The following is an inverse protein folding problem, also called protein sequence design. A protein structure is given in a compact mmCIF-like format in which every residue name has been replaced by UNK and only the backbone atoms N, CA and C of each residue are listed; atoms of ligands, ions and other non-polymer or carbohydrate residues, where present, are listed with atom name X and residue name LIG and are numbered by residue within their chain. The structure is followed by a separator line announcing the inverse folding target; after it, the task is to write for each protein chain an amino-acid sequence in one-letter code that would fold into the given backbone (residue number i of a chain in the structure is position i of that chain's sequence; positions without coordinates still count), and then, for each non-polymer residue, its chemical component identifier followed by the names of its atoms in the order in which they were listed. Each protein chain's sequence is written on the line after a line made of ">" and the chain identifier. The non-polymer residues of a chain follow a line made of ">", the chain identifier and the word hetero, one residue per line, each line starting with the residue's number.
data_IF_870074484734
#
_entry.id   IF_870074484734
#
_cell.length_a   1.000
_cell.length_b   1.000
_cell.length_c   1.000
_cell.angle_alpha   90.00
_cell.angle_beta   90.00
_cell.angle_gamma   90.00
#
_symmetry.space_group_name_H-M   'P 1'
#
loop_
_entity.id
_entity.type
_entity.pdbx_description
1 polymer ?
#
# COMPACT_ATOMS: atom_id res chain seq x y z
N UNK A 1 -4.02 3.34 12.33
CA UNK A 1 -2.61 4.02 11.60
C UNK A 1 -2.42 4.11 10.38
N UNK A 2 -2.77 5.35 9.28
CA UNK A 2 -2.45 5.78 8.17
C UNK A 2 -0.44 5.98 7.70
N UNK A 3 0.28 4.80 7.14
CA UNK A 3 1.50 5.03 7.11
C UNK A 3 1.81 5.37 5.68
N UNK A 4 2.60 6.41 5.52
CA UNK A 4 2.90 7.29 4.17
C UNK A 4 1.57 7.91 4.05
N UNK A 5 0.87 8.33 4.51
CA UNK A 5 -0.96 9.17 4.34
C UNK A 5 -0.66 9.91 3.71
N UNK A 6 0.53 10.42 2.75
CA UNK A 6 0.44 11.65 1.90
C UNK A 6 -0.15 12.94 2.29
N UNK A 7 -0.59 13.39 1.83
CA UNK A 7 -1.78 14.69 2.16
C UNK A 7 -2.78 14.68 3.15
N UNK A 8 -3.32 13.37 3.16
CA UNK A 8 -3.98 13.04 4.28
C UNK A 8 -5.54 12.61 3.35
N UNK A 9 -5.81 12.50 2.50
CA UNK A 9 -7.06 12.09 1.72
C UNK A 9 -7.52 11.16 1.82
N UNK A 10 -6.85 9.95 2.43
CA UNK A 10 -7.61 8.44 2.86
C UNK A 10 -8.37 9.24 4.02
N UNK A 11 -7.64 9.24 5.32
CA UNK A 11 -7.78 9.73 6.62
C UNK A 11 -8.90 10.76 6.58
N UNK A 12 -8.93 11.91 5.39
CA UNK A 12 -10.31 12.92 5.87
C UNK A 12 -11.35 12.01 5.36
N UNK A 13 -11.52 10.86 4.27
CA UNK A 13 -12.35 10.25 3.61
C UNK A 13 -12.79 8.82 4.85
N UNK A 14 -11.93 8.40 5.53
CA UNK A 14 -12.32 7.21 6.56
C UNK A 14 -12.75 8.24 8.19
N UNK A 15 -12.20 9.42 8.24
CA UNK A 15 -13.00 10.27 9.10
C UNK A 15 -14.46 10.34 8.84
N UNK A 16 -14.82 11.09 7.70
CA UNK A 16 -15.73 11.38 7.17
C UNK A 16 -17.24 10.02 6.82
N UNK A 17 -16.28 9.37 6.24
CA UNK A 17 -17.45 8.48 5.75
C UNK A 17 -17.47 6.81 6.87
N UNK A 18 -16.95 6.69 7.76
CA UNK A 18 -16.81 6.12 8.97
C UNK A 18 -16.35 6.07 10.09
N UNK A 19 -15.98 7.50 10.61
CA UNK A 19 -15.92 8.32 12.12
C UNK A 19 -15.06 7.48 12.69
N UNK A 20 -14.07 6.99 12.17
CA UNK A 20 -13.07 6.72 12.95
C UNK A 20 -11.67 7.65 13.28
N UNK A 21 -11.30 7.17 14.43
CA UNK A 21 -9.97 7.76 15.33
C UNK A 21 -8.83 7.33 14.16
N UNK A 22 -8.04 7.96 13.42
CA UNK A 22 -7.30 7.43 12.99
C UNK A 22 -6.08 8.47 13.00
N UNK A 23 -4.83 8.26 13.21
CA UNK A 23 -3.55 9.09 13.17
C UNK A 23 -2.55 8.61 11.07
N UNK A 24 -2.00 9.89 11.19
CA UNK A 24 -0.80 9.49 9.97
C UNK A 24 0.39 9.28 10.61
N UNK A 25 1.35 8.78 9.44
CA UNK A 25 2.98 9.10 10.03
C UNK A 25 3.23 9.66 8.29
N UNK A 26 3.84 10.18 8.37
CA UNK A 26 4.38 10.63 7.21
C UNK A 26 6.03 11.32 6.94
N UNK A 27 6.76 11.15 6.00
CA UNK A 27 7.87 11.34 6.10
C UNK A 27 8.42 12.94 5.76
N UNK A 28 7.59 13.84 4.48
CA UNK A 28 7.35 14.85 3.66
C UNK A 28 6.83 15.76 4.58
N UNK A 29 7.99 16.46 5.36
CA UNK A 29 7.64 18.01 5.43
C UNK A 29 6.17 18.85 5.18
N UNK A 30 6.63 18.81 4.05
CA UNK A 30 5.25 19.49 2.84
C UNK A 30 4.11 18.91 3.04
N UNK A 31 3.77 17.27 3.16
CA UNK A 31 2.49 16.75 2.94
C UNK A 31 2.16 16.94 4.59
N UNK A 32 2.96 16.95 5.50
CA UNK A 32 2.82 17.09 7.38
C UNK A 32 2.00 18.23 7.29
N UNK A 33 2.51 19.05 6.79
CA UNK A 33 1.85 20.77 7.12
C UNK A 33 0.60 20.60 6.46
N UNK A 34 0.77 20.34 5.07
CA UNK A 34 -0.51 20.05 4.25
C UNK A 34 -2.10 19.12 5.52
N UNK A 35 -1.45 18.51 5.97
CA UNK A 35 -2.09 17.64 7.03
C UNK A 35 -2.81 18.14 8.31
N UNK A 36 -1.70 18.61 8.90
CA UNK A 36 -1.93 19.86 9.86
C UNK A 36 -2.83 20.89 9.52
N UNK A 37 -2.86 21.67 8.54
CA UNK A 37 -3.82 22.83 8.04
C UNK A 37 -5.40 22.23 7.72
N UNK A 38 -5.63 20.67 7.69
CA UNK A 38 -6.44 20.03 7.36
C UNK A 38 -7.39 19.37 9.00
N UNK A 39 -6.81 19.90 9.64
CA UNK A 39 -6.80 19.72 11.41
C UNK A 39 -7.01 17.70 11.90
N UNK A 40 -5.77 17.12 10.42
CA UNK A 40 -5.61 15.83 10.90
C UNK A 40 -4.32 15.71 12.08
N UNK A 41 -4.26 14.51 12.71
CA UNK A 41 -3.37 14.00 13.55
C UNK A 41 -2.40 13.29 12.72
N UNK A 42 -1.31 13.90 13.06
CA UNK A 42 0.28 13.24 12.27
C UNK A 42 1.31 13.65 13.24
N UNK A 43 1.99 12.36 12.51
CA UNK A 43 3.09 12.52 12.90
C UNK A 43 4.20 12.41 11.92
N UNK A 44 5.19 13.62 11.72
CA UNK A 44 7.02 13.49 11.09
C UNK A 44 7.41 12.50 11.10
N UNK A 45 7.58 11.81 10.26
CA UNK A 45 8.85 10.80 10.64
C UNK A 45 8.37 9.74 9.56
N UNK A 46 9.89 8.72 9.79
CA UNK A 46 10.17 7.27 8.66
C UNK A 46 9.50 6.35 9.16
N UNK A 47 8.68 5.61 8.39
CA UNK A 47 8.32 4.67 8.94
C UNK A 47 8.66 3.52 9.40
N UNK A 48 9.76 3.00 8.07
CA UNK A 48 11.22 2.19 8.19
C UNK A 48 11.53 2.47 10.14
N UNK A 49 11.69 3.57 10.80
CA UNK A 49 13.03 3.67 11.27
C UNK A 49 11.64 3.95 12.97
N UNK A 50 10.44 4.35 12.54
CA UNK A 50 9.48 5.47 13.81
C UNK A 50 8.27 4.36 14.43
N UNK A 51 8.00 3.59 13.11
CA UNK A 51 6.93 2.91 13.32
C UNK A 51 7.49 1.81 15.00
N UNK A 52 8.38 1.47 15.21
CA UNK A 52 9.36 1.30 16.92
C UNK A 52 8.29 1.86 17.72
N UNK A 53 8.33 2.87 17.84
CA UNK A 53 7.84 4.22 18.69
C UNK A 53 6.09 3.76 19.18
N UNK A 54 5.66 3.16 18.32
CA UNK A 54 4.42 2.66 18.67
C UNK A 54 4.56 1.34 19.54
N UNK A 55 3.33 0.84 20.65
CA UNK A 55 2.98 -0.05 21.61
C UNK A 55 2.90 -1.10 20.46
N UNK A 56 2.89 -2.21 20.50
CA UNK A 56 2.31 -3.63 20.17
C UNK A 56 0.73 -3.59 20.36
N UNK A 57 0.01 -3.83 18.93
CA UNK A 57 -1.56 -3.84 19.23
C UNK A 57 -2.06 -2.57 19.39
N UNK A 58 -1.03 -1.09 19.16
CA UNK A 58 -1.56 -0.11 19.98
C UNK A 58 -2.99 0.46 18.85
N UNK A 59 -2.96 -0.14 17.76
CA UNK A 59 -4.02 0.11 16.63
C UNK A 59 -5.23 -1.20 15.97
N UNK A 60 -6.34 -1.29 16.09
CA UNK A 60 -7.47 -2.03 15.67
C UNK A 60 -6.82 -2.48 14.04
N UNK A 61 -6.11 -1.50 13.12
CA UNK A 61 -6.15 -1.44 11.38
C UNK A 61 -4.85 -0.26 11.67
N UNK A 62 -3.46 -0.65 10.81
CA UNK A 62 -2.76 -0.17 10.41
C UNK A 62 -3.17 0.14 8.47
N UNK A 63 -2.58 0.73 8.05
CA UNK A 63 -3.49 1.14 6.83
C UNK A 63 -1.48 1.46 5.87
N UNK A 64 -1.19 0.97 5.05
CA UNK A 64 -0.12 0.99 4.33
C UNK A 64 -0.75 1.16 2.83
N UNK A 65 -1.41 2.29 2.43
CA UNK A 65 -1.93 2.29 1.10
C UNK A 65 -1.01 2.78 -0.21
N UNK A 66 -0.28 1.99 -1.46
CA UNK A 66 0.46 2.20 -1.96
C UNK A 66 2.06 2.94 -1.78
N UNK A 67 2.30 2.70 -0.64
CA UNK A 67 3.65 2.78 -0.28
C UNK A 67 4.30 1.94 0.35
N UNK A 68 4.20 0.43 -0.12
CA UNK A 68 5.27 -0.55 0.42
C UNK A 68 6.47 -0.81 -1.20
N UNK A 69 6.07 -0.52 -1.55
CA UNK A 69 6.68 -0.67 -3.05
C UNK A 69 8.72 0.66 -2.74
N UNK A 70 7.64 1.91 -1.93
CA UNK A 70 8.65 2.50 -1.89
C UNK A 70 10.06 2.37 -0.51
N UNK A 71 9.75 1.35 0.28
CA UNK A 71 10.39 0.97 0.91
C UNK A 71 11.90 0.36 1.12
N UNK A 72 12.70 0.83 1.55
CA UNK A 72 14.05 0.06 1.53
C UNK A 72 13.90 -1.76 2.01
N UNK A 73 13.04 -2.16 3.00
CA UNK A 73 13.25 -2.92 3.38
C UNK A 73 11.44 -3.69 4.05
N UNK A 74 11.08 -3.85 2.50
CA UNK A 74 8.89 -3.82 2.38
C UNK A 74 8.71 -5.38 3.86
N UNK A 75 9.59 -6.46 4.18
CA UNK A 75 9.71 -7.56 5.21
C UNK A 75 9.59 -6.73 6.23
N UNK A 76 10.60 -5.86 6.74
CA UNK A 76 10.11 -4.84 8.22
C UNK A 76 9.66 -4.44 8.40
N UNK A 77 9.08 -3.42 7.39
CA UNK A 77 7.90 -3.03 7.41
C UNK A 77 6.31 -3.21 7.47
N UNK A 78 6.10 -4.72 6.60
CA UNK A 78 5.04 -5.81 7.11
C UNK A 78 5.27 -6.19 8.47
N UNK A 79 6.22 -6.86 9.50
CA UNK A 79 6.40 -7.00 10.55
C UNK A 79 6.29 -6.03 11.55
N UNK A 80 6.74 -4.88 11.07
CA UNK A 80 6.30 -3.89 12.21
C UNK A 80 4.37 -3.31 12.06
N UNK A 81 4.37 -3.28 11.05
CA UNK A 81 2.57 -3.02 10.64
C UNK A 81 1.82 -4.59 11.27
N UNK A 82 2.30 -5.61 11.65
CA UNK A 82 1.69 -6.34 12.28
C UNK A 82 1.73 -6.96 13.87
N UNK A 83 3.08 -6.01 13.87
CA UNK A 83 2.94 -5.55 15.26
C UNK A 83 2.53 -4.55 15.94
N UNK A 84 2.21 -3.62 15.42
CA UNK A 84 0.91 -2.56 15.58
C UNK A 84 0.07 -2.49 15.70
N UNK A 85 -0.33 -3.30 14.90
CA UNK A 85 -1.76 -3.33 14.51
C UNK A 85 -2.39 -4.79 14.60
N UNK A 86 -3.76 -4.39 14.98
CA UNK A 86 -3.93 -6.00 15.16
C UNK A 86 -4.39 -6.80 14.14
N UNK A 87 -4.78 -5.97 12.57
CA UNK A 87 -4.65 -6.32 11.48
C UNK A 87 -3.49 -4.85 10.44
N UNK A 88 -3.19 -5.70 8.95
CA UNK A 88 -2.92 -4.50 8.83
C UNK A 88 -3.48 -4.50 6.78
N UNK A 89 -3.95 -3.39 6.37
CA UNK A 89 -4.36 -3.09 5.16
C UNK A 89 -3.34 -2.98 3.86
N UNK A 90 -3.24 -3.49 2.72
CA UNK A 90 -1.56 -3.17 2.02
C UNK A 90 -2.63 -2.71 1.10
N UNK A 91 -2.01 -2.02 0.07
CA UNK A 91 -2.10 -1.74 -1.48
C UNK A 91 -1.18 -2.00 -1.86
N UNK A 92 -1.11 -2.59 -3.02
CA UNK A 92 -0.08 -2.49 -3.98
C UNK A 92 -0.02 -2.02 -5.68
N UNK A 93 0.09 -1.45 -6.21
CA UNK A 93 -0.16 -1.41 -7.78
C UNK A 93 0.54 -2.73 -8.28
N UNK A 94 -0.19 -3.22 -9.40
CA UNK A 94 0.06 -4.11 -10.55
C UNK A 94 1.08 -3.95 -11.45
N UNK A 95 2.09 -4.16 -11.46
CA UNK A 95 3.19 -4.10 -12.72
C UNK A 95 2.87 -5.43 -13.12
N UNK A 96 1.99 -6.13 -12.48
CA UNK A 96 1.61 -7.78 -13.95
C UNK A 96 0.20 -7.34 -14.91
N UNK A 97 -0.56 -6.16 -14.61
CA UNK A 97 -1.43 -5.67 -15.83
C UNK A 97 -0.95 -5.50 -16.81
N UNK A 98 -2.06 -6.24 -17.28
CA UNK A 98 -1.93 -6.66 -19.05
C UNK A 98 -1.44 -5.03 -19.90
N UNK A 99 -1.47 -3.90 -19.10
CA UNK A 99 -1.22 -2.78 -20.51
C UNK A 99 0.04 -2.54 -20.46
N UNK A 100 0.82 -2.49 -19.15
CA UNK A 100 2.02 -2.36 -18.86
C UNK A 100 2.93 -3.38 -19.46
N UNK A 101 2.40 -4.81 -19.53
CA UNK A 101 2.97 -5.87 -20.33
C UNK A 101 3.13 -6.14 -21.86
N UNK A 102 2.05 -5.04 -22.59
CA UNK A 102 1.64 -4.62 -23.73
C UNK A 102 2.49 -3.25 -23.99
N UNK A 103 2.45 -2.43 -22.76
CA UNK A 103 3.15 -1.10 -23.30
C UNK A 103 5.06 -1.77 -23.23
N UNK A 104 5.31 -2.41 -22.38
CA UNK A 104 6.54 -2.63 -22.64
C UNK A 104 7.03 -3.82 -23.64
N UNK A 105 5.99 -4.79 -23.98
CA UNK A 105 6.61 -5.61 -25.13
C UNK A 105 6.85 -4.71 -26.51
N UNK A 106 6.05 -3.69 -26.38
CA UNK A 106 5.43 -2.85 -27.99
C UNK A 106 6.53 -1.38 -27.92
N UNK A 107 6.68 -0.92 -26.80
CA UNK A 107 7.48 0.30 -26.68
C UNK A 107 8.86 0.24 -26.64
N UNK A 108 8.78 -0.67 -25.38
CA UNK A 108 10.59 -1.20 -24.69
C UNK A 108 10.97 0.20 -23.99
N UNK A 109 9.66 0.66 -23.06
CA UNK A 109 9.87 1.59 -22.21
C UNK A 109 9.26 1.86 -21.05
N UNK A 110 9.26 1.91 -19.84
CA UNK A 110 8.96 2.14 -18.50
C UNK A 110 7.43 3.26 -18.71
N UNK A 111 6.26 2.26 -18.27
CA UNK A 111 4.92 3.01 -18.39
C UNK A 111 4.81 3.87 -17.46
N UNK A 112 4.18 5.29 -17.73
CA UNK A 112 3.28 6.17 -16.94
C UNK A 112 1.82 5.84 -16.82
N UNK A 113 1.56 5.24 -15.93
CA UNK A 113 -0.02 5.50 -15.70
C UNK A 113 -0.80 5.99 -14.57
N UNK A 114 -2.33 5.66 -14.14
CA UNK A 114 -3.00 6.51 -13.28
C UNK A 114 -2.13 6.36 -12.21
N UNK A 115 -1.99 4.67 -11.59
CA UNK A 115 -1.22 4.13 -10.42
C UNK A 115 0.40 4.13 -10.39
N UNK A 116 0.95 4.68 -11.84
CA UNK A 116 2.52 4.59 -11.56
C UNK A 116 2.70 5.87 -12.64
N UNK A 117 2.62 7.37 -11.66
CA UNK A 117 2.38 8.34 -12.55
C UNK A 117 3.84 9.49 -12.78
N UNK A 118 4.90 8.66 -11.83
CA UNK A 118 6.15 9.53 -11.77
C UNK A 118 6.81 8.63 -13.38
N UNK A 119 7.64 9.23 -13.62
CA UNK A 119 8.75 8.54 -14.49
C UNK A 119 10.06 7.79 -13.83
N UNK A 120 10.37 7.05 -14.60
CA UNK A 120 11.26 6.27 -13.71
C UNK A 120 12.26 6.51 -13.40
N UNK A 121 13.01 7.65 -13.39
CA UNK A 121 13.87 8.57 -13.11
C UNK A 121 13.69 8.98 -11.77
N UNK A 122 12.42 9.86 -11.40
CA UNK A 122 11.46 10.50 -10.42
C UNK A 122 11.02 9.63 -9.46
N UNK A 123 10.86 8.27 -9.79
CA UNK A 123 9.44 7.63 -8.94
C UNK A 123 10.45 7.20 -7.23
N UNK A 124 9.46 7.60 -6.62
CA UNK A 124 9.74 7.12 -5.04
C UNK A 124 9.86 5.31 -5.34
N UNK A 125 9.21 4.62 -6.33
CA UNK A 125 8.83 3.27 -5.85
C UNK A 125 10.58 2.34 -6.70
N UNK A 126 10.80 1.73 -5.58
CA UNK A 126 12.63 1.28 -5.98
C UNK A 126 12.14 -0.57 -6.10
N UNK A 127 10.92 -1.07 -5.68
CA UNK A 127 10.63 -2.37 -5.84
C UNK A 127 9.42 -2.53 -6.94
N UNK A 128 9.17 -3.13 -7.68
CA UNK A 128 8.29 -3.47 -8.60
C UNK A 128 7.93 -4.05 -8.37
N UNK A 129 6.29 -4.86 -8.18
CA UNK A 129 6.01 -6.30 -7.43
C UNK A 129 4.41 -6.26 -7.91
N UNK A 130 4.29 -7.84 -8.20
CA UNK A 130 2.84 -8.11 -8.99
C UNK A 130 1.65 -8.83 -7.52
N UNK A 131 0.60 -8.92 -8.00
CA UNK A 131 -0.08 -9.01 -7.36
C UNK A 131 0.05 -10.44 -6.74
N UNK A 132 0.51 -11.20 -7.91
CA UNK A 132 1.06 -12.92 -7.71
C UNK A 132 2.78 -12.55 -6.78
N UNK A 133 3.44 -11.83 -6.88
CA UNK A 133 4.30 -11.32 -6.01
C UNK A 133 4.49 -11.36 -4.56
N UNK A 134 3.11 -10.46 -4.42
CA UNK A 134 2.65 -10.43 -3.29
C UNK A 134 1.53 -11.64 -2.50
N UNK A 135 1.58 -12.41 -2.94
CA UNK A 135 0.80 -13.29 -2.56
C UNK A 135 1.68 -14.29 -2.26
N UNK A 136 2.94 -14.72 -3.15
CA UNK A 136 4.14 -15.45 -3.04
C UNK A 136 5.24 -14.93 -1.62
N UNK A 137 5.25 -13.84 -1.46
CA UNK A 137 5.68 -12.92 -0.25
C UNK A 137 4.99 -13.09 0.73
N UNK A 138 3.73 -13.50 0.92
CA UNK A 138 2.88 -13.68 2.23
C UNK A 138 2.90 -14.76 2.72
N UNK A 139 3.17 -15.93 1.56
CA UNK A 139 3.52 -17.62 1.97
C UNK A 139 5.02 -17.46 2.23
N UNK A 140 5.86 -17.26 1.93
CA UNK A 140 7.28 -16.93 2.14
C UNK A 140 7.63 -16.34 3.48
N UNK A 141 7.01 -15.11 3.80
CA UNK A 141 6.88 -14.64 4.93
C UNK A 141 6.05 -15.30 6.15
N UNK A 142 5.41 -15.80 6.04
CA UNK A 142 4.40 -16.39 6.97
C UNK A 142 3.67 -15.41 7.77
N UNK A 143 2.98 -14.35 6.72
CA UNK A 143 1.75 -13.98 6.80
C UNK A 143 0.80 -14.31 6.09
N UNK A 144 -1.11 -14.44 6.94
CA UNK A 144 -1.82 -14.76 6.38
C UNK A 144 -2.43 -13.58 5.53
N UNK A 145 -3.38 -13.90 4.39
CA UNK A 145 -4.27 -12.94 3.64
C UNK A 145 -5.33 -13.38 4.03
N UNK A 146 -6.69 -12.74 5.24
CA UNK A 146 -7.67 -12.75 5.57
C UNK A 146 -8.42 -12.02 4.41
N UNK A 147 -8.09 -11.54 3.81
CA UNK A 147 -8.88 -10.71 2.84
C UNK A 147 -7.81 -10.40 1.54
N UNK A 148 -7.89 -10.54 0.45
CA UNK A 148 -7.39 -10.18 -0.88
C UNK A 148 -8.53 -9.81 -1.58
N UNK A 149 -8.35 -8.40 -2.60
CA UNK A 149 -9.13 -8.03 -3.33
C UNK A 149 -8.15 -7.17 -4.78
N UNK A 150 -8.59 -7.69 -6.00
CA UNK A 150 -7.96 -6.87 -7.08
C UNK A 150 -8.83 -5.90 -7.55
N UNK A 151 -8.48 -4.51 -7.85
CA UNK A 151 -9.16 -3.23 -8.44
C UNK A 151 -9.20 -3.07 -10.07
N UNK A 152 -9.93 -3.60 -10.73
CA UNK A 152 -9.83 -3.01 -12.20
C UNK A 152 -10.89 -2.44 -12.59
N UNK A 153 -10.03 -1.01 -12.84
CA UNK A 153 -10.91 0.54 -13.17
C UNK A 153 -11.91 0.73 -12.02
N UNK A 154 -11.62 0.75 -10.98
CA UNK A 154 -12.39 1.25 -10.04
C UNK A 154 -13.57 -0.22 -9.34
N UNK A 155 -13.40 -1.17 -9.78
CA UNK A 155 -14.14 -2.49 -9.50
C UNK A 155 -13.94 -3.48 -8.94
N UNK A 156 -14.06 -3.48 -7.52
CA UNK A 156 -13.47 -4.49 -6.65
C UNK A 156 -13.94 -6.04 -7.17
N UNK A 157 -12.54 -7.20 -7.18
CA UNK A 157 -13.02 -8.59 -7.30
C UNK A 157 -12.63 -8.89 -6.41
N UNK A 158 -12.53 -10.02 -5.22
CA UNK A 158 -11.93 -11.06 -4.83
C UNK A 158 -11.11 -11.98 -5.31
N UNK A 159 -10.16 -11.86 -5.12
CA UNK A 159 -8.53 -12.56 -5.41
C UNK A 159 -8.48 -14.11 -4.69
N UNK A 160 -8.81 -15.53 -5.76
CA UNK A 160 -9.00 -16.55 -4.80
C UNK A 160 -7.95 -17.74 -5.79
N UNK A 161 -6.92 -18.35 -4.82
CA UNK A 161 -5.93 -18.93 -5.36
C UNK A 161 -6.08 -19.94 -7.37
N UNK A 162 -7.45 -19.93 -7.28
CA UNK A 162 -7.97 -20.57 -8.92
C UNK A 162 -7.99 -19.43 -9.70
N UNK A 163 -8.46 -17.97 -9.35
CA UNK A 163 -8.10 -16.56 -9.97
C UNK A 163 -7.25 -16.09 -10.37
N UNK A 164 -6.06 -16.26 -9.61
CA UNK A 164 -4.98 -15.50 -9.35
C UNK A 164 -4.10 -14.91 -10.27
N UNK A 165 -3.79 -15.74 -11.14
CA UNK A 165 -3.22 -15.94 -12.67
C UNK A 165 -4.05 -14.70 -13.62
N UNK A 166 -5.14 -15.07 -13.79
CA UNK A 166 -6.28 -13.67 -14.61
C UNK A 166 -6.53 -11.92 -13.23
N UNK A 167 -6.55 -12.32 -12.32
CA UNK A 167 -6.47 -11.15 -11.55
C UNK A 167 -5.64 -10.37 -11.64
N UNK A 168 -4.09 -11.04 -11.71
CA UNK A 168 -2.87 -10.46 -11.96
C UNK A 168 -2.74 -9.73 -13.38
N UNK A 169 -3.17 -10.62 -14.31
CA UNK A 169 -3.29 -10.14 -15.78
C UNK A 169 -3.97 -8.89 -15.94
N UNK A 170 -5.48 -8.89 -15.05
CA UNK A 170 -6.73 -8.06 -15.39
C UNK A 170 -6.62 -6.87 -14.36
N UNK A 171 -6.05 -6.70 -13.50
CA UNK A 171 -6.06 -5.72 -12.47
C UNK A 171 -5.40 -4.65 -12.25
N UNK A 172 -5.04 -3.66 -12.19
CA UNK A 172 -3.95 -2.81 -12.27
C UNK A 172 -3.86 -2.45 -10.26
N UNK A 173 -4.56 -2.76 -9.58
CA UNK A 173 -4.16 -2.51 -8.36
C UNK A 173 -4.72 -3.92 -7.25
N UNK A 174 -4.07 -3.89 -6.13
CA UNK A 174 -4.03 -5.35 -5.26
C UNK A 174 -4.15 -4.85 -3.69
N UNK A 175 -5.23 -4.57 -3.07
CA UNK A 175 -5.46 -5.02 -1.63
C UNK A 175 -6.05 -5.99 -1.05
N UNK A 176 -4.69 -5.93 -0.05
CA UNK A 176 -4.90 -7.20 0.92
C UNK A 176 -4.57 -6.89 2.54
N UNK A 177 -6.16 -7.42 2.98
CA UNK A 177 -5.84 -7.65 4.63
C UNK A 177 -5.24 -8.56 4.86
N UNK A 178 -3.97 -8.45 6.19
CA UNK A 178 -3.00 -9.37 6.88
C UNK A 178 -3.07 -9.20 8.06
N UNK A 179 -2.74 -10.26 8.49
CA UNK A 179 -2.11 -10.49 9.79
C UNK A 179 -1.45 -11.91 10.22
N UNK A 180 -1.39 -12.31 11.45
CA UNK A 180 -0.37 -12.78 11.83
C UNK A 180 -0.79 -14.01 12.13
#
# INVERSE_FOLDING_TARGET
>A
LDVGCGDGILMEFLIKEKKVNIRGIEISKSKVQNCIAKGLTIIEGDAEKDLKQFPDKSFDYVVLSQTLQAFLNPEKVINELLRVGKQAIVTIPNFGYWKIRLHLLIKGTMPVTKTLPEEWYNTPNIHLCTIKDFVSFSKAKNFRLSKSIALKSNKPSHIKSLNLNFKNLSSNLGIFLIER
#
